data_IF_648729489298
#
_entry.id   IF_648729489298
#
_cell.length_a   1.000
_cell.length_b   1.000
_cell.length_c   1.000
_cell.angle_alpha   90.00
_cell.angle_beta   90.00
_cell.angle_gamma   90.00
#
_symmetry.space_group_name_H-M   'P 1'
#
loop_
_entity.id
_entity.type
_entity.pdbx_description
1 polymer ?
#
# COMPACT_ATOMS: atom_id res chain seq x y z
N UNK A 1 -1.51 9.61 17.51
CA UNK A 1 -1.85 8.15 16.71
C UNK A 1 -1.28 7.53 15.97
N UNK A 2 -0.72 5.80 16.48
CA UNK A 2 -0.02 5.35 15.88
C UNK A 2 0.34 5.47 14.47
N UNK A 3 1.37 5.83 13.60
CA UNK A 3 1.79 5.75 12.93
C UNK A 3 1.57 4.51 11.96
N UNK A 4 1.17 4.18 11.22
CA UNK A 4 0.77 2.68 10.01
C UNK A 4 2.06 2.36 9.70
N UNK A 5 2.87 1.79 10.63
CA UNK A 5 3.88 1.30 9.97
C UNK A 5 4.08 -0.29 9.26
N UNK A 6 4.49 -0.37 8.25
CA UNK A 6 4.75 -1.64 6.85
C UNK A 6 5.39 -2.76 8.03
N UNK A 7 4.92 -3.64 9.04
CA UNK A 7 5.59 -4.71 9.48
C UNK A 7 6.28 -5.76 9.22
N UNK A 8 7.08 -5.35 7.98
CA UNK A 8 7.96 -6.60 7.09
C UNK A 8 8.37 -7.61 7.79
N UNK A 9 8.72 -7.84 9.28
CA UNK A 9 9.00 -8.95 10.05
C UNK A 9 8.26 -9.87 10.20
N UNK A 10 6.75 -9.67 9.81
CA UNK A 10 5.57 -10.42 9.43
C UNK A 10 6.01 -11.80 8.16
N UNK A 11 6.45 -11.45 7.58
CA UNK A 11 6.87 -11.35 6.35
C UNK A 11 8.16 -12.64 6.20
N UNK A 12 8.89 -12.92 7.75
CA UNK A 12 10.61 -13.62 7.80
C UNK A 12 10.21 -15.26 7.31
N UNK A 13 9.08 -15.68 8.08
CA UNK A 13 8.71 -17.31 8.07
C UNK A 13 8.06 -17.57 6.65
N UNK A 14 7.69 -16.86 5.98
CA UNK A 14 7.45 -17.13 4.40
C UNK A 14 8.58 -17.43 3.66
N UNK A 15 8.12 -18.55 2.52
CA UNK A 15 9.01 -19.22 1.48
C UNK A 15 9.24 -17.80 0.75
N UNK A 16 10.91 -16.94 0.87
CA UNK A 16 11.45 -16.03 0.12
C UNK A 16 11.14 -15.89 -1.50
N UNK A 17 11.08 -17.47 -1.75
CA UNK A 17 11.17 -17.73 -3.41
C UNK A 17 9.43 -17.34 -4.47
N UNK A 18 8.63 -17.47 -3.37
CA UNK A 18 7.32 -17.52 -3.95
C UNK A 18 6.54 -16.27 -3.90
N UNK A 19 5.74 -16.61 -5.17
CA UNK A 19 5.03 -14.49 -5.34
C UNK A 19 4.22 -14.65 -4.00
N UNK A 20 4.00 -12.90 -4.21
CA UNK A 20 3.11 -12.57 -2.96
C UNK A 20 2.38 -11.43 -3.49
N UNK A 21 0.83 -11.86 -3.13
CA UNK A 21 0.08 -10.67 -3.85
C UNK A 21 -0.12 -9.78 -2.42
N UNK A 22 -0.24 -8.31 -2.24
CA UNK A 22 -0.36 -7.11 -1.60
C UNK A 22 -1.74 -7.06 -1.55
N UNK A 23 -2.76 -6.66 -0.91
CA UNK A 23 -4.13 -5.83 -0.84
C UNK A 23 -3.80 -4.92 0.27
N UNK A 24 -3.75 -3.99 -1.02
CA UNK A 24 -4.09 -2.50 -0.56
C UNK A 24 -5.87 -1.88 -0.56
N UNK A 25 -5.96 -1.58 1.16
CA UNK A 25 -7.49 -0.58 0.72
C UNK A 25 -7.06 0.14 1.98
N UNK A 26 -7.54 1.39 1.24
CA UNK A 26 -6.74 2.72 1.43
C UNK A 26 -8.07 3.80 1.77
N UNK A 27 -8.26 4.80 2.32
CA UNK A 27 -9.06 5.46 3.19
C UNK A 27 -8.49 6.83 3.47
N UNK A 28 -8.56 7.95 2.92
CA UNK A 28 -7.71 9.15 2.44
C UNK A 28 -8.29 10.13 3.79
N UNK A 29 -7.32 11.05 4.22
CA UNK A 29 -7.78 11.91 4.75
C UNK A 29 -8.39 13.14 4.04
N UNK A 30 -9.17 13.82 4.23
CA UNK A 30 -9.58 15.02 3.67
C UNK A 30 -8.64 16.11 3.50
N UNK A 31 -7.84 16.38 4.76
CA UNK A 31 -6.78 17.25 4.56
C UNK A 31 -5.34 16.16 5.24
N UNK A 32 -4.59 16.15 3.87
CA UNK A 32 -2.80 15.40 4.14
C UNK A 32 -2.25 16.28 5.53
N UNK A 33 -1.83 15.22 6.43
CA UNK A 33 -1.03 15.14 7.58
C UNK A 33 0.42 15.36 7.27
N UNK A 34 1.40 15.93 6.70
CA UNK A 34 2.55 16.51 6.56
C UNK A 34 3.20 16.61 8.05
N UNK A 35 4.56 16.09 8.01
CA UNK A 35 5.28 16.16 9.05
C UNK A 35 5.93 17.57 9.23
N UNK A 36 5.95 18.30 10.70
CA UNK A 36 6.35 19.51 10.37
C UNK A 36 7.84 19.88 9.68
N UNK A 37 7.73 20.92 9.14
CA UNK A 37 8.82 21.33 8.27
C UNK A 37 8.65 21.45 7.26
N UNK A 38 7.61 20.35 6.65
CA UNK A 38 7.21 20.24 5.46
C UNK A 38 6.78 21.67 4.25
N UNK A 39 7.68 21.59 3.57
CA UNK A 39 7.23 23.06 2.58
C UNK A 39 6.65 22.11 1.36
N UNK A 40 5.49 22.74 1.13
CA UNK A 40 4.18 22.39 0.07
C UNK A 40 2.84 23.28 0.50
N UNK A 41 2.14 23.03 -0.50
CA UNK A 41 0.59 23.75 -0.18
C UNK A 41 -0.08 22.75 0.52
N UNK A 42 -0.91 23.40 1.10
CA UNK A 42 -2.05 22.33 1.75
C UNK A 42 -2.77 21.55 0.48
N UNK A 43 -3.07 20.42 0.59
CA UNK A 43 -3.33 19.29 -0.06
C UNK A 43 -4.44 18.32 0.41
N UNK A 44 -5.47 17.75 -0.21
CA UNK A 44 -6.53 16.51 0.17
C UNK A 44 -5.09 15.30 0.07
N UNK A 45 -5.46 14.27 1.24
CA UNK A 45 -5.02 13.24 1.04
C UNK A 45 -4.79 12.25 0.03
N UNK A 46 -5.30 12.14 -0.53
CA UNK A 46 -5.84 11.65 -1.93
C UNK A 46 -4.48 12.31 -2.89
N UNK A 47 -4.53 13.83 -3.03
CA UNK A 47 -3.39 14.25 -3.83
C UNK A 47 -2.10 13.85 -3.22
N UNK A 48 -2.20 14.19 -1.72
CA UNK A 48 -0.95 13.63 -1.35
C UNK A 48 -0.44 11.95 -1.50
N UNK A 49 -1.32 11.09 -1.62
CA UNK A 49 -1.09 9.54 -2.33
C UNK A 49 -0.64 9.91 -4.02
N UNK A 50 -0.99 10.29 -4.31
CA UNK A 50 -0.51 10.73 -5.57
C UNK A 50 0.89 11.24 -5.95
N UNK A 51 1.13 12.02 -5.04
CA UNK A 51 2.23 12.53 -5.13
C UNK A 51 3.24 11.06 -4.83
N UNK A 52 3.02 10.38 -3.42
CA UNK A 52 3.65 8.97 -3.40
C UNK A 52 3.79 7.97 -4.37
N UNK A 53 2.59 7.76 -4.93
CA UNK A 53 2.82 7.10 -6.07
C UNK A 53 3.30 7.39 -7.72
N UNK A 54 3.61 8.34 -7.94
CA UNK A 54 4.71 8.99 -8.33
C UNK A 54 5.48 9.17 -8.22
N UNK A 55 6.09 9.05 -6.76
CA UNK A 55 7.40 9.13 -6.61
C UNK A 55 8.34 7.67 -6.26
N UNK A 56 7.29 6.83 -6.44
CA UNK A 56 7.48 5.58 -6.32
C UNK A 56 7.46 4.67 -7.60
N UNK A 57 6.86 5.11 -8.37
CA UNK A 57 6.55 4.20 -9.85
C UNK A 57 8.10 3.90 -10.63
N UNK A 58 8.78 4.75 -10.82
CA UNK A 58 10.36 4.78 -11.06
C UNK A 58 11.28 3.85 -10.56
N UNK A 59 10.88 3.75 -9.09
CA UNK A 59 11.40 2.75 -8.04
C UNK A 59 10.95 1.09 -8.27
N UNK A 60 9.38 1.64 -8.46
CA UNK A 60 8.64 0.20 -8.41
C UNK A 60 9.19 -0.41 -9.88
N UNK A 61 8.99 0.04 -11.13
CA UNK A 61 9.50 -0.16 -12.19
C UNK A 61 10.60 -1.25 -12.57
N UNK A 62 11.66 -1.36 -11.55
CA UNK A 62 12.94 -1.60 -11.24
C UNK A 62 12.08 -3.35 -11.03
N UNK A 63 11.27 -3.40 -10.79
CA UNK A 63 10.46 -5.18 -9.96
C UNK A 63 9.76 -5.17 -11.11
N UNK A 64 9.85 -6.42 -11.85
CA UNK A 64 8.99 -7.07 -12.64
C UNK A 64 7.74 -7.28 -11.74
N UNK A 65 6.94 -6.10 -10.63
CA UNK A 65 5.77 -6.20 -10.46
C UNK A 65 4.71 -6.14 -11.60
N UNK A 66 3.34 -6.83 -11.17
CA UNK A 66 2.05 -6.58 -11.43
C UNK A 66 1.03 -5.66 -10.69
N UNK A 67 0.76 -5.02 -11.33
CA UNK A 67 -0.79 -4.63 -10.87
C UNK A 67 -1.86 -4.90 -11.63
N UNK A 68 -2.28 -5.91 -10.30
CA UNK A 68 -3.53 -6.86 -10.62
C UNK A 68 -4.56 -6.20 -11.08
N UNK A 69 -4.72 -5.10 -9.68
CA UNK A 69 -6.31 -4.35 -10.41
C UNK A 69 -6.18 -2.71 -9.03
N UNK A 70 -6.74 -2.02 -9.91
CA UNK A 70 -6.94 -0.67 -9.07
C UNK A 70 -8.03 -0.33 -9.48
N UNK A 71 -8.75 0.28 -8.48
CA UNK A 71 -9.80 1.59 -8.67
C UNK A 71 -10.25 1.45 -7.51
N UNK A 72 -11.65 2.30 -7.40
CA UNK A 72 -12.39 2.98 -6.79
C UNK A 72 -13.26 2.22 -5.84
N UNK A 73 -13.52 1.84 -4.20
CA UNK A 73 -14.15 1.45 -3.96
C UNK A 73 -15.73 2.59 -3.86
N UNK A 74 -16.62 1.58 -4.55
CA UNK A 74 -17.58 2.35 -5.01
C UNK A 74 -18.84 2.50 -4.54
N UNK A 75 -19.12 1.15 -3.61
CA UNK A 75 -20.26 0.94 -2.59
C UNK A 75 -19.66 -0.33 -1.50
N UNK A 76 -20.46 -0.13 -0.24
CA UNK A 76 -19.72 -0.91 0.59
C UNK A 76 -21.30 -1.89 0.75
N UNK A 77 -20.90 -2.92 0.13
CA UNK A 77 -22.42 -3.75 0.65
C UNK A 77 -22.23 -4.44 1.80
N UNK A 78 -21.52 -4.82 2.62
CA UNK A 78 -20.67 -5.06 4.16
C UNK A 78 -19.83 -4.76 4.30
N UNK A 79 -20.41 -3.91 5.55
CA UNK A 79 -19.10 -3.20 6.38
C UNK A 79 -19.81 -2.75 7.67
N UNK A 80 -18.90 -2.57 8.60
CA UNK A 80 -19.27 -1.95 9.74
C UNK A 80 -19.51 -0.29 9.86
N UNK A 81 -20.13 0.34 10.47
CA UNK A 81 -20.51 1.72 10.19
C UNK A 81 -19.35 2.64 10.20
N UNK A 82 -17.95 2.09 11.13
CA UNK A 82 -16.99 2.98 10.60
C UNK A 82 -15.93 2.56 10.09
N UNK A 83 -16.11 1.52 8.68
CA UNK A 83 -15.31 1.17 8.35
C UNK A 83 -15.19 1.65 6.98
N UNK A 84 -14.93 2.52 5.73
CA UNK A 84 -15.22 2.99 4.78
C UNK A 84 -13.35 2.86 3.68
N UNK A 85 -13.63 2.93 2.77
CA UNK A 85 -12.08 2.49 2.01
C UNK A 85 -12.80 3.36 0.53
N UNK A 86 -11.90 4.22 0.51
CA UNK A 86 -11.71 4.98 -1.24
C UNK A 86 -10.79 4.44 -2.11
N UNK A 87 -9.74 3.73 -2.04
CA UNK A 87 -9.29 3.30 -3.25
C UNK A 87 -8.94 1.79 -2.46
N UNK A 88 -8.91 0.86 -3.86
CA UNK A 88 -8.29 -0.63 -2.97
C UNK A 88 -7.06 -0.95 -4.57
N UNK A 89 -5.92 -1.01 -4.27
CA UNK A 89 -5.16 -1.79 -5.06
C UNK A 89 -4.59 -3.37 -4.61
N UNK A 90 -4.46 -4.22 -5.98
CA UNK A 90 -4.03 -5.19 -5.85
C UNK A 90 -2.43 -5.46 -6.68
N UNK A 91 -1.53 -5.92 -5.95
CA UNK A 91 -0.05 -5.74 -6.11
C UNK A 91 0.33 -6.86 -6.64
N UNK A 92 1.02 -7.78 -7.42
CA UNK A 92 2.16 -8.80 -7.23
C UNK A 92 2.57 -8.64 -7.36
N UNK A 93 3.98 -9.17 -6.80
CA UNK A 93 5.41 -9.43 -6.62
C UNK A 93 5.74 -10.62 -6.91
N UNK A 94 7.10 -10.59 -7.50
CA UNK A 94 7.43 -12.10 -8.15
C UNK A 94 8.17 -12.75 -7.15
N UNK A 95 8.13 -12.11 -5.64
CA UNK A 95 9.08 -13.14 -4.70
C UNK A 95 8.65 -12.10 -3.35
N UNK A 96 8.50 -13.05 -2.01
CA UNK A 96 8.23 -12.07 -1.17
C UNK A 96 10.05 -11.28 -0.81
N UNK A 97 10.73 -11.78 -0.97
CA UNK A 97 12.21 -11.43 -0.81
C UNK A 97 12.17 -10.29 -1.97
N UNK A 98 11.57 -9.75 -3.12
CA UNK A 98 11.06 -8.70 -3.79
C UNK A 98 10.70 -7.79 -2.95
N UNK A 99 9.19 -7.50 -2.41
CA UNK A 99 8.67 -6.62 -1.64
C UNK A 99 9.14 -6.42 -0.61
N UNK A 100 10.18 -7.21 0.43
CA UNK A 100 10.66 -6.71 1.40
C UNK A 100 12.57 -5.98 0.80
N UNK A 101 13.10 -6.28 -0.31
CA UNK A 101 13.78 -5.72 -1.12
C UNK A 101 13.61 -3.89 -0.98
N UNK A 102 12.14 -4.06 -2.27
CA UNK A 102 11.46 -2.46 -2.08
C UNK A 102 11.50 -1.84 -0.72
N UNK A 103 11.11 -2.75 0.54
CA UNK A 103 11.04 -1.52 1.36
C UNK A 103 12.07 -0.96 2.33
N UNK A 104 12.90 -2.04 2.07
CA UNK A 104 14.50 -1.42 2.77
C UNK A 104 15.41 -0.75 1.72
N UNK A 105 14.70 -0.41 0.75
CA UNK A 105 15.48 0.52 -0.61
C UNK A 105 15.32 2.52 0.39
N UNK A 106 16.18 2.55 0.74
CA UNK A 106 16.60 4.08 0.98
C UNK A 106 15.75 4.74 0.23
N UNK A 107 15.93 5.04 -1.24
CA UNK A 107 14.82 6.05 -2.11
C UNK A 107 13.31 6.07 -2.26
N UNK A 108 12.78 4.23 -1.48
CA UNK A 108 11.39 3.81 -1.75
C UNK A 108 11.28 4.39 -0.11
N UNK A 109 11.95 4.84 1.05
CA UNK A 109 11.88 4.75 2.52
C UNK A 109 11.51 6.22 2.41
N UNK A 110 12.48 7.45 2.01
CA UNK A 110 11.81 8.89 1.26
C UNK A 110 10.57 9.14 1.18
N UNK A 111 9.69 8.22 0.15
CA UNK A 111 8.50 8.45 -0.33
C UNK A 111 7.43 8.21 0.83
N UNK A 112 8.04 7.49 1.91
CA UNK A 112 7.29 6.82 2.85
C UNK A 112 6.03 8.10 3.86
N UNK A 113 6.72 9.20 3.77
CA UNK A 113 5.88 10.11 4.71
C UNK A 113 4.90 10.52 3.53
N UNK A 114 4.59 10.64 2.39
CA UNK A 114 3.52 11.21 1.50
C UNK A 114 2.35 10.25 1.96
N UNK A 115 2.60 9.04 1.68
CA UNK A 115 1.61 7.80 2.00
C UNK A 115 1.53 8.10 3.60
N UNK A 116 1.93 8.43 4.67
CA UNK A 116 1.67 8.48 6.03
C UNK A 116 1.09 9.81 6.01
N UNK A 117 1.08 10.78 5.68
CA UNK A 117 0.58 12.11 5.41
C UNK A 117 -1.09 11.82 5.12
N UNK A 118 -1.26 11.16 3.33
CA UNK A 118 -2.37 10.94 3.08
C UNK A 118 -3.46 10.02 3.57
N UNK A 119 -3.02 9.29 4.31
CA UNK A 119 -3.49 8.01 5.05
C UNK A 119 -4.35 7.88 6.62
N UNK A 120 -5.86 8.33 6.13
CA UNK A 120 -6.47 8.32 8.00
C UNK A 120 -6.72 6.48 7.88
N UNK A 121 -6.56 5.69 7.22
CA UNK A 121 -6.92 4.33 7.56
C UNK A 121 -5.86 3.36 6.44
N UNK A 122 -5.37 2.41 6.63
CA UNK A 122 -4.93 1.65 5.56
C UNK A 122 -5.04 0.15 6.09
N UNK A 123 -5.08 -1.37 5.19
CA UNK A 123 -4.62 -2.12 5.45
C UNK A 123 -3.87 -2.58 4.35
N UNK A 124 -2.38 -3.37 4.41
CA UNK A 124 -1.84 -4.05 3.67
C UNK A 124 -1.67 -5.65 4.11
N UNK A 125 -2.38 -6.08 3.01
CA UNK A 125 -2.46 -7.20 3.59
C UNK A 125 -1.61 -8.91 2.47
N UNK A 126 -0.82 -9.22 3.09
CA UNK A 126 0.14 -10.27 1.87
C UNK A 126 -0.72 -11.81 2.14
N UNK A 127 -0.96 -11.94 0.75
CA UNK A 127 -1.64 -13.06 0.22
C UNK A 127 -0.64 -14.11 -0.79
N UNK A 128 -1.21 -15.20 -0.17
CA UNK A 128 -0.56 -16.41 -1.67
C UNK A 128 -1.69 -17.00 -2.23
N UNK A 129 -1.55 -17.96 -2.83
CA UNK A 129 -2.81 -19.09 -3.46
C UNK A 129 -3.10 -19.67 -2.44
N UNK A 130 -4.04 -20.11 -2.30
CA UNK A 130 -4.99 -20.64 -1.49
C UNK A 130 -5.97 -21.47 -1.77
N UNK A 131 -6.99 -21.44 -1.38
CA UNK A 131 -8.31 -21.71 -1.43
C UNK A 131 -8.83 -22.28 -2.68
N UNK A 132 -8.11 -22.02 -4.05
CA UNK A 132 -8.03 -22.48 -5.23
C UNK A 132 -8.13 -23.67 -5.51
N UNK A 133 -7.71 -24.82 -4.96
CA UNK A 133 -7.60 -25.94 -4.75
C UNK A 133 -8.54 -26.84 -4.55
N UNK A 134 -9.58 -25.75 -4.07
CA UNK A 134 -11.22 -26.18 -3.43
C UNK A 134 -12.60 -25.64 -4.37
N UNK A 135 -12.22 -25.20 -5.25
CA UNK A 135 -13.10 -24.12 -6.06
C UNK A 135 -13.23 -24.60 -7.65
N UNK A 136 -12.60 -25.04 -7.91
CA UNK A 136 -12.45 -26.05 -9.62
C UNK A 136 -12.02 -27.37 -9.25
#
# INVERSE_FOLDING_TARGET
MGSIVIDISKLAELDQDKPVVMLNLLRYRDQADFPEGFVGEPCSGSEAYGMYAKATMPLVEKVPVKIVYAGHAVADLIMTADEHWDDILIVEYPSVSSFIALMNNPEYQKTLYLRTAALSSSRLIAMQDGLKAQLL
#
